data_IF_303075619515
#
_entry.id   IF_303075619515
#
_cell.length_a   1.000
_cell.length_b   1.000
_cell.length_c   1.000
_cell.angle_alpha   90.00
_cell.angle_beta   90.00
_cell.angle_gamma   90.00
#
_symmetry.space_group_name_H-M   'P 1'
#
loop_
_entity.id
_entity.type
_entity.pdbx_description
1 polymer ?
#
# COMPACT_ATOMS: atom_id res chain seq x y z
N UNK A 1 -5.39 10.65 17.65
CA UNK A 1 -5.36 11.32 16.05
C UNK A 1 -5.52 9.80 15.58
N UNK A 2 -6.02 9.35 15.05
CA UNK A 2 -6.86 7.34 14.88
C UNK A 2 -5.98 7.35 13.46
N UNK A 3 -4.55 6.43 13.50
CA UNK A 3 -3.87 6.44 12.50
C UNK A 3 -4.05 5.06 11.50
N UNK A 4 -5.44 5.61 10.94
CA UNK A 4 -5.53 5.06 9.57
C UNK A 4 -4.63 6.58 8.31
N UNK A 5 -3.40 6.29 9.15
CA UNK A 5 -2.18 7.30 8.24
C UNK A 5 -2.47 7.07 6.74
N UNK A 6 -3.06 8.19 5.91
CA UNK A 6 -3.48 8.38 4.56
C UNK A 6 -2.17 8.33 3.73
N UNK A 7 -2.10 7.30 2.62
CA UNK A 7 -0.98 6.78 2.08
C UNK A 7 -0.45 8.20 1.68
N UNK A 8 1.04 8.37 1.79
CA UNK A 8 1.64 9.64 1.99
C UNK A 8 2.28 9.66 0.79
N UNK A 9 2.89 10.60 0.52
CA UNK A 9 4.00 10.49 -0.97
C UNK A 9 5.49 9.70 -0.63
N UNK A 10 5.98 9.55 0.07
CA UNK A 10 6.65 9.40 0.52
C UNK A 10 6.83 7.16 0.51
N UNK A 11 5.76 7.06 0.96
CA UNK A 11 5.17 5.84 1.17
C UNK A 11 5.01 5.20 -0.34
N UNK A 12 4.59 6.29 -1.33
CA UNK A 12 4.84 5.63 -2.54
C UNK A 12 6.04 5.97 -2.83
N UNK A 13 6.52 6.64 -2.92
CA UNK A 13 7.82 6.59 -3.73
C UNK A 13 8.82 5.58 -3.33
N UNK A 14 8.83 5.34 -2.00
CA UNK A 14 9.55 4.40 -1.65
C UNK A 14 9.24 3.15 -2.21
N UNK A 15 7.68 2.27 -2.28
CA UNK A 15 7.50 1.43 -3.07
C UNK A 15 7.51 1.41 -4.38
N UNK A 16 7.75 2.88 -5.16
CA UNK A 16 7.75 2.89 -6.40
C UNK A 16 9.39 2.49 -6.69
N UNK A 17 9.88 2.94 -5.96
CA UNK A 17 11.34 2.58 -5.98
C UNK A 17 12.11 1.32 -5.89
N UNK A 18 11.09 0.80 -5.00
CA UNK A 18 11.22 -0.90 -4.97
C UNK A 18 11.31 -1.53 -5.64
N UNK A 19 9.66 -1.34 -6.66
CA UNK A 19 9.41 -2.16 -7.55
C UNK A 19 10.61 -1.87 -8.78
N UNK A 20 11.11 -0.74 -9.62
CA UNK A 20 11.96 0.04 -10.18
C UNK A 20 12.98 -0.93 -10.43
N UNK A 21 13.76 -0.83 -9.13
CA UNK A 21 14.93 -1.63 -8.47
C UNK A 21 14.50 -2.77 -9.03
N UNK A 22 13.39 -3.60 -8.31
CA UNK A 22 13.85 -4.93 -9.10
C UNK A 22 13.53 -5.48 -9.98
N UNK A 23 12.31 -4.51 -10.96
CA UNK A 23 12.62 -4.37 -12.60
C UNK A 23 13.78 -4.53 -13.15
N UNK A 24 15.07 -3.91 -12.63
CA UNK A 24 15.96 -3.42 -13.21
C UNK A 24 16.03 -2.31 -13.77
N UNK A 25 15.66 -1.05 -13.40
CA UNK A 25 15.62 0.01 -13.67
C UNK A 25 15.31 0.51 -15.20
N UNK A 26 14.45 -0.23 -15.67
CA UNK A 26 14.07 0.15 -16.92
C UNK A 26 13.82 1.86 -16.91
N UNK A 27 14.72 2.64 -17.81
CA UNK A 27 14.10 4.31 -18.61
C UNK A 27 12.58 4.44 -18.85
N UNK A 28 12.41 5.22 -18.71
CA UNK A 28 10.96 6.05 -18.70
C UNK A 28 10.05 5.02 -18.11
N UNK A 29 9.55 4.45 -17.52
CA UNK A 29 8.83 3.92 -16.85
C UNK A 29 8.74 4.19 -15.37
N UNK A 30 9.37 5.64 -14.92
CA UNK A 30 8.93 5.62 -13.67
C UNK A 30 7.89 6.07 -13.15
N UNK A 31 6.87 6.95 -13.98
CA UNK A 31 5.63 6.91 -13.80
C UNK A 31 4.71 5.75 -13.75
N UNK A 32 4.92 4.61 -14.49
CA UNK A 32 4.33 3.59 -14.44
C UNK A 32 4.66 2.80 -12.94
N UNK A 33 6.19 2.79 -12.74
CA UNK A 33 6.50 2.14 -11.10
C UNK A 33 5.64 3.07 -10.42
N UNK A 34 5.57 4.48 -9.97
CA UNK A 34 4.87 5.24 -9.52
C UNK A 34 3.42 5.05 -9.22
N UNK A 35 2.75 5.07 -10.18
CA UNK A 35 0.69 4.81 -10.39
C UNK A 35 0.81 3.41 -9.36
N UNK A 36 1.44 2.45 -10.11
CA UNK A 36 1.50 0.89 -9.35
C UNK A 36 2.04 0.62 -8.36
N UNK A 37 2.90 1.40 -7.64
CA UNK A 37 2.53 1.59 -6.25
C UNK A 37 1.86 2.33 -5.60
N UNK A 38 1.18 3.16 -5.85
CA UNK A 38 0.22 3.22 -5.38
C UNK A 38 -0.79 2.97 -5.42
N UNK A 39 -1.18 2.09 -6.65
CA UNK A 39 -2.33 1.14 -6.44
C UNK A 39 -2.45 -0.20 -5.50
N UNK A 40 -1.06 -0.58 -5.08
CA UNK A 40 -0.22 -1.79 -4.39
C UNK A 40 -0.97 -1.01 -3.30
N UNK A 41 -0.35 0.08 -2.65
CA UNK A 41 -0.10 0.41 -1.46
C UNK A 41 -2.01 0.76 -0.93
N UNK A 42 -2.83 1.14 -2.23
CA UNK A 42 -4.27 1.45 -1.74
C UNK A 42 -4.97 -0.03 -1.27
N UNK A 43 -4.71 -0.80 -2.20
CA UNK A 43 -5.16 -2.21 -2.10
C UNK A 43 -4.42 -2.79 -0.75
N UNK A 44 -3.31 -2.79 0.05
CA UNK A 44 -2.93 -3.31 1.20
C UNK A 44 -3.68 -3.15 2.20
N UNK A 45 -3.99 -1.32 1.90
CA UNK A 45 -4.89 -0.68 3.08
C UNK A 45 -6.18 -1.25 3.79
N UNK A 46 -7.19 -1.90 2.04
CA UNK A 46 -8.01 -1.93 1.93
C UNK A 46 -8.54 -3.26 2.79
N UNK A 47 -7.22 -4.10 2.43
CA UNK A 47 -7.29 -5.42 2.82
C UNK A 47 -7.69 -5.45 4.33
N UNK A 48 -6.16 -4.48 4.77
CA UNK A 48 -5.85 -4.39 6.34
C UNK A 48 -7.15 -4.05 6.95
N UNK A 49 -7.54 -3.21 6.44
CA UNK A 49 -8.87 -2.63 7.18
C UNK A 49 -9.80 -3.49 7.45
N UNK A 50 -10.01 -4.11 6.18
CA UNK A 50 -10.59 -5.55 6.12
C UNK A 50 -11.11 -6.67 7.32
N UNK A 51 -9.76 -6.94 7.06
CA UNK A 51 -8.88 -7.77 8.16
C UNK A 51 -9.08 -7.40 9.42
N UNK A 52 -9.25 -6.08 10.27
CA UNK A 52 -8.97 -5.78 11.22
C UNK A 52 -10.86 -5.74 11.78
N UNK A 53 -11.22 -5.24 11.02
CA UNK A 53 -13.23 -5.42 10.85
C UNK A 53 -13.56 -6.56 10.83
N UNK A 54 -12.96 -7.56 10.14
CA UNK A 54 -12.94 -9.18 10.90
C UNK A 54 -12.73 -9.68 12.03
N UNK A 55 -11.75 -9.27 12.71
CA UNK A 55 -11.20 -9.59 13.73
C UNK A 55 -11.82 -9.44 15.21
N UNK A 56 -12.33 -7.71 14.55
CA UNK A 56 -13.44 -7.08 15.87
C UNK A 56 -14.69 -7.98 16.06
N UNK A 57 -15.33 -8.05 14.77
CA UNK A 57 -16.39 -8.61 14.71
C UNK A 57 -15.92 -10.59 15.53
N UNK A 58 -15.68 -11.26 15.24
CA UNK A 58 -14.93 -12.31 15.87
C UNK A 58 -14.65 -12.50 17.20
N UNK A 59 -14.15 -11.69 17.69
CA UNK A 59 -13.47 -11.11 19.36
C UNK A 59 -14.83 -11.33 20.17
N UNK A 60 -15.98 -10.58 19.42
CA UNK A 60 -17.35 -10.36 20.52
C UNK A 60 -18.39 -11.69 20.71
N UNK A 61 -17.44 -13.07 20.27
CA UNK A 61 -18.84 -14.03 20.09
C UNK A 61 -18.60 -15.20 21.01
N UNK A 62 -17.12 -14.87 22.40
CA UNK A 62 -16.87 -15.57 23.00
C UNK A 62 -17.50 -15.38 24.39
#
# INVERSE_FOLDING_TARGET
MDGKARISFDDIRERAYELWERHHRPEGFEIEFWLLAERELRNERARRSRADERVALGADQD
#
